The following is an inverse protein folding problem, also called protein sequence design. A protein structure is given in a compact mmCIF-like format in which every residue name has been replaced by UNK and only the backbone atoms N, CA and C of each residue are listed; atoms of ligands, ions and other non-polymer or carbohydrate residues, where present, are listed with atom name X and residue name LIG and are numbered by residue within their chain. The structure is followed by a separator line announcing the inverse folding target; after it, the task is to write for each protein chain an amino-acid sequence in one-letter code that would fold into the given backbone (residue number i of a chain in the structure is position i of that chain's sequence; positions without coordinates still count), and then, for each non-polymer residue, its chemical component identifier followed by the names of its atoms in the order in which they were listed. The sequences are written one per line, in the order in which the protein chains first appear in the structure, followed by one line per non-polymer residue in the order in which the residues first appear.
data_IF_464446967667
#
_entry.id   IF_464446967667
#
_cell.length_a   1.000
_cell.length_b   1.000
_cell.length_c   1.000
_cell.angle_alpha   90.00
_cell.angle_beta   90.00
_cell.angle_gamma   90.00
#
_symmetry.space_group_name_H-M   'P 1'
#
loop_
_entity.id
_entity.type
_entity.pdbx_description
1 polymer ?
#
# COMPACT_ATOMS: atom_id res chain seq x y z
N UNK A 1 -44.05 -35.24 -1.14
CA UNK A 1 -42.41 -35.39 -0.51
C UNK A 1 -42.07 -35.60 -2.17
N UNK A 2 -41.88 -36.93 -2.31
CA UNK A 2 -41.40 -37.22 -3.44
C UNK A 2 -41.44 -36.94 -5.24
N UNK A 3 -43.40 -35.90 -5.12
CA UNK A 3 -43.45 -35.53 -6.08
C UNK A 3 -43.29 -34.19 -6.00
N UNK A 4 -42.42 -33.61 -5.19
CA UNK A 4 -42.10 -31.87 -4.89
C UNK A 4 -40.48 -32.06 -4.71
N UNK A 5 -40.24 -32.06 -5.87
CA UNK A 5 -38.52 -31.69 -5.82
C UNK A 5 -37.81 -30.68 -5.13
N UNK A 6 -38.46 -29.21 -5.21
CA UNK A 6 -38.18 -28.26 -4.61
C UNK A 6 -38.31 -28.20 -3.05
N UNK A 7 -39.26 -29.08 -2.33
CA UNK A 7 -39.41 -29.40 -1.06
C UNK A 7 -38.35 -30.70 -0.70
N UNK A 8 -36.83 -30.62 -0.93
CA UNK A 8 -36.00 -32.01 -1.11
C UNK A 8 -35.06 -30.87 -0.06
N UNK A 9 -34.63 -31.77 1.34
CA UNK A 9 -33.35 -31.28 1.96
C UNK A 9 -32.57 -32.64 0.73
N UNK A 10 -31.43 -32.13 0.57
CA UNK A 10 -30.48 -32.80 -0.41
C UNK A 10 -29.25 -32.78 0.63
N UNK A 11 -28.17 -33.85 0.60
CA UNK A 11 -27.06 -33.99 0.99
C UNK A 11 -26.16 -34.84 0.01
N UNK A 12 -25.62 -34.50 -0.96
CA UNK A 12 -24.34 -35.06 -1.65
C UNK A 12 -23.19 -35.11 -1.49
N UNK A 13 -22.71 -35.81 -1.08
CA UNK A 13 -20.92 -36.29 -1.17
C UNK A 13 -20.25 -36.98 -2.16
N UNK A 14 -19.36 -36.34 -2.43
CA UNK A 14 -18.45 -36.96 -3.81
C UNK A 14 -16.50 -36.69 -3.36
N UNK A 15 -16.08 -37.11 -4.87
CA UNK A 15 -14.81 -36.74 -4.82
C UNK A 15 -14.70 -35.28 -6.18
N UNK A 16 -13.93 -34.75 -6.02
CA UNK A 16 -13.54 -33.50 -7.03
C UNK A 16 -12.73 -34.27 -8.11
N UNK A 17 -12.12 -34.54 -9.11
CA UNK A 17 -10.79 -34.67 -10.10
C UNK A 17 -11.35 -33.64 -10.80
N UNK A 18 -10.33 -32.59 -11.26
CA UNK A 18 -9.67 -31.89 -12.52
C UNK A 18 -10.99 -30.75 -12.83
N UNK A 19 -11.22 -30.35 -11.74
CA UNK A 19 -12.58 -29.56 -12.17
C UNK A 19 -12.04 -27.84 -12.52
N UNK A 20 -11.99 -27.22 -12.95
CA UNK A 20 -11.68 -25.57 -13.20
C UNK A 20 -12.55 -24.92 -13.54
N UNK A 21 -12.16 -23.52 -12.40
CA UNK A 21 -13.34 -22.53 -12.30
C UNK A 21 -12.62 -21.28 -12.61
N UNK A 22 -13.67 -20.45 -13.37
CA UNK A 22 -13.04 -19.15 -13.23
C UNK A 22 -13.12 -17.61 -12.70
N UNK A 23 -11.53 -17.13 -12.25
CA UNK A 23 -11.70 -16.42 -11.08
C UNK A 23 -11.56 -14.98 -11.47
N UNK A 24 -12.08 -14.04 -10.78
CA UNK A 24 -11.64 -12.79 -11.03
C UNK A 24 -10.41 -12.27 -11.22
N UNK A 25 -9.77 -12.78 -9.98
CA UNK A 25 -8.33 -12.76 -9.49
C UNK A 25 -7.55 -13.01 -10.21
N UNK A 26 -7.94 -13.97 -11.37
CA UNK A 26 -6.41 -14.65 -12.31
C UNK A 26 -7.50 -14.62 -14.03
N UNK A 27 -6.41 -14.47 -14.23
CA UNK A 27 -6.79 -14.26 -15.51
C UNK A 27 -6.89 -15.74 -16.28
N UNK A 28 -6.20 -16.16 -16.00
CA UNK A 28 -6.62 -18.19 -16.29
C UNK A 28 -7.47 -18.90 -15.23
N UNK A 29 -8.08 -19.70 -15.38
CA UNK A 29 -8.91 -20.95 -14.76
C UNK A 29 -8.37 -21.36 -13.33
N UNK A 30 -8.59 -21.12 -12.15
CA UNK A 30 -8.27 -22.12 -11.13
C UNK A 30 -8.33 -23.26 -11.18
N UNK A 31 -7.89 -24.37 -11.52
CA UNK A 31 -7.31 -26.08 -11.56
C UNK A 31 -7.81 -26.85 -10.30
N UNK A 32 -9.06 -27.08 -9.57
CA UNK A 32 -9.17 -28.27 -8.65
C UNK A 32 -8.77 -29.87 -9.11
N UNK A 33 -7.49 -29.82 -8.60
CA UNK A 33 -7.08 -31.16 -8.94
C UNK A 33 -7.47 -32.25 -8.43
N UNK A 34 -7.69 -32.52 -7.26
CA UNK A 34 -8.66 -33.67 -6.32
C UNK A 34 -9.00 -33.21 -4.97
N UNK A 35 -9.79 -33.79 -4.76
CA UNK A 35 -10.13 -33.54 -3.17
C UNK A 35 -11.67 -33.99 -2.87
N UNK A 36 -12.07 -33.45 -2.12
CA UNK A 36 -13.86 -34.44 -1.27
C UNK A 36 -14.56 -33.34 -1.28
N UNK A 37 -15.80 -33.21 -1.42
CA UNK A 37 -17.02 -31.87 -1.37
C UNK A 37 -18.33 -33.02 -0.76
N UNK A 38 -19.18 -31.86 -0.09
CA UNK A 38 -20.20 -31.94 0.80
C UNK A 38 -20.80 -31.03 0.34
N UNK A 39 -22.55 -31.10 -0.71
CA UNK A 39 -23.34 -30.52 -1.12
C UNK A 39 -24.33 -30.43 -0.19
N UNK A 40 -24.90 -29.48 0.69
CA UNK A 40 -26.34 -29.72 1.30
C UNK A 40 -26.76 -28.49 0.73
N UNK A 41 -28.48 -29.36 0.35
CA UNK A 41 -29.06 -27.80 0.25
C UNK A 41 -30.76 -28.23 1.13
N UNK A 42 -31.07 -27.09 1.70
CA UNK A 42 -32.14 -27.11 2.30
C UNK A 42 -33.41 -25.94 2.45
N UNK A 43 -33.16 -25.89 1.02
CA UNK A 43 -34.16 -24.81 0.28
C UNK A 43 -34.02 -23.46 0.78
N UNK A 44 -33.49 -23.04 2.14
CA UNK A 44 -33.18 -21.84 2.35
C UNK A 44 -31.52 -21.72 1.79
N UNK A 45 -30.97 -22.65 1.95
CA UNK A 45 -29.14 -22.41 2.33
C UNK A 45 -28.82 -23.23 1.08
N UNK A 46 -27.72 -23.43 0.21
CA UNK A 46 -26.78 -24.06 -0.14
C UNK A 46 -25.31 -23.89 0.39
N UNK A 47 -25.13 -25.18 0.35
CA UNK A 47 -23.43 -24.75 1.45
C UNK A 47 -22.99 -26.50 0.59
N UNK A 48 -21.88 -25.71 0.09
CA UNK A 48 -20.45 -26.56 -0.88
C UNK A 48 -19.57 -26.64 0.27
N UNK A 49 -19.22 -28.07 1.10
CA UNK A 49 -17.68 -27.64 1.96
C UNK A 49 -17.20 -28.03 0.87
N UNK A 50 -15.82 -27.97 1.29
CA UNK A 50 -14.29 -28.22 0.30
C UNK A 50 -13.58 -29.39 1.28
N UNK A 51 -13.06 -30.19 1.33
CA UNK A 51 -11.87 -31.00 2.30
C UNK A 51 -11.05 -31.50 1.66
N UNK A 52 -9.92 -31.07 1.96
CA UNK A 52 -8.34 -31.74 1.51
C UNK A 52 -7.60 -31.14 -0.30
N UNK A 53 -8.76 -30.13 -0.75
CA UNK A 53 -8.65 -29.99 -1.99
C UNK A 53 -7.30 -29.59 -2.68
N UNK A 54 -6.66 -30.36 -3.67
CA UNK A 54 -5.46 -30.23 -3.92
C UNK A 54 -5.80 -29.12 -5.31
N UNK A 55 -5.30 -27.25 -5.85
CA UNK A 55 -5.43 -26.98 -6.11
C UNK A 55 -4.58 -26.81 -7.07
N UNK A 56 -4.02 -25.66 -8.04
CA UNK A 56 -3.41 -25.31 -9.25
C UNK A 56 -3.71 -24.40 -9.42
N UNK A 57 -3.11 -22.82 -8.76
CA UNK A 57 -3.27 -21.62 -9.14
C UNK A 57 -2.10 -20.85 -9.91
N UNK A 58 -2.29 -20.58 -10.54
CA UNK A 58 -1.30 -20.85 -12.42
C UNK A 58 -0.21 -21.49 -11.75
N UNK A 59 1.04 -21.16 -11.66
CA UNK A 59 1.79 -22.33 -11.31
C UNK A 59 2.24 -22.82 -9.75
N UNK A 60 1.56 -22.38 -8.68
CA UNK A 60 1.75 -22.29 -7.58
C UNK A 60 0.99 -23.55 -6.85
N UNK A 61 1.33 -24.61 -6.50
CA UNK A 61 0.62 -25.76 -5.77
C UNK A 61 -0.31 -25.48 -4.42
N UNK A 62 -1.32 -25.35 -4.14
CA UNK A 62 -2.30 -24.96 -3.03
C UNK A 62 -3.50 -26.00 -2.73
N UNK A 63 -3.28 -26.33 -1.36
CA UNK A 63 -4.21 -26.76 -0.65
C UNK A 63 -5.22 -25.76 0.21
N UNK A 64 -6.75 -26.30 -0.66
CA UNK A 64 -8.00 -25.57 0.22
C UNK A 64 -8.80 -26.47 0.37
N UNK A 65 -9.48 -25.67 1.61
CA UNK A 65 -10.96 -26.55 2.46
C UNK A 65 -11.23 -25.24 3.03
N UNK A 66 -12.87 -25.49 3.23
CA UNK A 66 -13.30 -24.68 3.53
C UNK A 66 -15.04 -24.68 2.77
N UNK A 67 -16.13 -23.53 3.01
CA UNK A 67 -17.33 -23.57 2.25
C UNK A 67 -17.34 -22.33 1.50
N UNK A 68 -18.36 -22.84 0.50
CA UNK A 68 -18.94 -22.05 -0.47
C UNK A 68 -20.39 -21.67 0.00
N UNK A 69 -21.25 -20.08 0.16
CA UNK A 69 -22.71 -20.15 0.09
C UNK A 69 -23.27 -20.24 -1.26
N UNK A 70 -24.57 -20.61 -1.37
CA UNK A 70 -25.50 -20.60 -2.08
C UNK A 70 -24.62 -20.62 -3.81
N UNK A 71 -24.19 -21.64 -3.91
CA UNK A 71 -23.02 -22.21 -5.08
C UNK A 71 -23.95 -22.34 -6.63
N UNK A 72 -25.38 -23.02 -6.35
CA UNK A 72 -26.13 -22.83 -7.49
C UNK A 72 -26.84 -22.11 -7.76
N UNK A 73 -27.15 -20.70 -6.75
CA UNK A 73 -27.94 -19.87 -6.98
C UNK A 73 -27.31 -18.30 -6.74
N UNK A 74 -26.12 -18.84 -7.18
CA UNK A 74 -24.73 -17.80 -7.70
C UNK A 74 -24.21 -16.93 -5.90
N UNK A 75 -22.85 -17.39 -5.86
CA UNK A 75 -22.42 -17.75 -4.98
C UNK A 75 -22.41 -15.93 -3.80
N UNK A 76 -22.89 -16.42 -3.05
CA UNK A 76 -23.40 -15.52 -1.57
C UNK A 76 -22.37 -15.25 -0.73
N UNK A 77 -21.33 -15.92 -0.25
CA UNK A 77 -20.06 -16.13 0.54
C UNK A 77 -19.36 -17.40 0.38
N UNK A 78 -18.17 -16.87 0.95
CA UNK A 78 -16.98 -18.04 0.75
C UNK A 78 -16.45 -17.95 2.41
N UNK A 79 -15.77 -18.71 2.73
CA UNK A 79 -14.29 -18.91 4.43
C UNK A 79 -13.77 -20.13 3.92
N UNK A 80 -12.87 -19.95 2.95
CA UNK A 80 -11.61 -21.18 2.52
C UNK A 80 -10.33 -20.40 3.46
N UNK A 81 -9.88 -21.76 4.17
CA UNK A 81 -8.45 -22.01 4.64
C UNK A 81 -7.60 -22.35 3.16
N UNK A 82 -6.11 -21.91 3.15
CA UNK A 82 -5.45 -22.30 2.37
C UNK A 82 -4.08 -22.28 3.12
N UNK A 83 -3.67 -23.42 1.94
CA UNK A 83 -1.93 -23.30 2.60
C UNK A 83 -1.15 -23.94 0.84
N UNK A 84 -0.04 -23.86 1.09
CA UNK A 84 0.94 -24.11 -0.41
C UNK A 84 2.09 -23.12 -0.26
N UNK A 85 2.52 -23.68 -1.53
CA UNK A 85 4.14 -23.07 -1.64
C UNK A 85 3.84 -21.53 -3.23
N UNK A 86 4.18 -20.51 -2.99
CA UNK A 86 3.74 -19.08 -4.01
C UNK A 86 5.04 -19.49 -5.00
N UNK A 87 5.16 -19.92 -6.36
CA UNK A 87 5.64 -20.03 -7.69
C UNK A 87 5.22 -18.81 -8.00
N UNK A 88 6.65 -18.66 -9.20
CA UNK A 88 6.85 -17.40 -9.87
C UNK A 88 5.78 -16.51 -10.45
N UNK A 89 4.59 -17.01 -11.31
CA UNK A 89 3.45 -16.68 -11.73
C UNK A 89 2.66 -15.93 -10.99
N UNK A 90 2.42 -16.41 -9.53
CA UNK A 90 1.62 -16.07 -8.36
C UNK A 90 2.23 -15.07 -8.00
N UNK A 91 3.42 -15.08 -7.74
CA UNK A 91 3.83 -13.93 -7.22
C UNK A 91 4.28 -12.80 -8.01
N UNK A 92 4.51 -12.99 -9.25
CA UNK A 92 4.40 -11.91 -10.23
C UNK A 92 2.64 -11.24 -10.16
N UNK A 93 1.92 -11.88 -9.98
CA UNK A 93 0.67 -12.01 -10.16
C UNK A 93 -0.15 -11.02 -8.97
N UNK A 94 0.70 -11.39 -7.51
CA UNK A 94 0.70 -10.96 -6.48
C UNK A 94 0.66 -9.53 -6.25
N UNK A 95 2.42 -8.77 -7.21
CA UNK A 95 2.87 -7.74 -7.25
C UNK A 95 1.86 -6.77 -7.82
N UNK A 96 1.32 -7.73 -8.88
CA UNK A 96 0.53 -6.68 -9.83
C UNK A 96 -1.26 -6.46 -9.04
N UNK A 97 -1.45 -7.24 -8.38
CA UNK A 97 -2.58 -7.46 -7.28
C UNK A 97 -2.48 -5.95 -5.96
N UNK A 98 -1.07 -6.07 -5.90
CA UNK A 98 -0.66 -4.94 -4.48
C UNK A 98 -0.38 -3.77 -5.16
N UNK A 99 -0.47 -3.34 -6.48
CA UNK A 99 0.18 -2.10 -7.34
C UNK A 99 1.24 -1.91 -6.81
N UNK A 100 2.44 -2.84 -6.66
CA UNK A 100 4.08 -2.64 -6.43
C UNK A 100 4.34 -2.24 -7.52
N UNK A 101 5.68 -1.56 -7.37
CA UNK A 101 6.34 -1.22 -8.57
C UNK A 101 7.10 -2.84 -9.53
N UNK A 102 6.70 -2.86 -10.79
CA UNK A 102 7.27 -4.46 -11.38
C UNK A 102 9.04 -4.18 -11.11
N UNK A 103 9.49 -3.51 -10.46
CA UNK A 103 11.12 -3.80 -9.74
C UNK A 103 11.13 -5.01 -8.82
N UNK A 104 10.18 -4.61 -8.00
CA UNK A 104 9.92 -5.16 -6.75
C UNK A 104 9.46 -6.68 -6.86
N UNK A 105 10.46 -7.71 -7.52
CA UNK A 105 9.67 -8.98 -7.55
C UNK A 105 10.28 -9.81 -6.19
N UNK A 106 9.52 -10.31 -5.88
CA UNK A 106 9.39 -10.96 -4.86
C UNK A 106 10.32 -12.60 -4.59
N UNK A 107 11.16 -12.65 -3.90
CA UNK A 107 11.88 -14.19 -4.07
C UNK A 107 10.97 -15.93 -3.68
N UNK A 108 10.91 -16.51 -5.00
CA UNK A 108 10.25 -17.68 -4.63
C UNK A 108 11.08 -18.46 -3.82
N UNK A 109 9.86 -19.63 -3.63
CA UNK A 109 9.80 -19.96 -2.31
C UNK A 109 9.21 -19.96 -0.88
N UNK A 110 8.50 -19.09 -1.52
CA UNK A 110 6.86 -18.10 -0.06
C UNK A 110 6.57 -19.13 0.10
N UNK A 111 6.53 -19.86 1.16
CA UNK A 111 5.56 -20.80 1.48
C UNK A 111 3.80 -20.11 2.29
N UNK A 112 3.12 -20.63 1.94
CA UNK A 112 1.98 -20.01 3.13
C UNK A 112 1.40 -21.17 3.96
N UNK A 113 1.53 -21.16 5.32
CA UNK A 113 1.59 -22.40 6.05
C UNK A 113 0.14 -21.72 6.92
N UNK A 114 -0.89 -20.81 6.92
CA UNK A 114 -2.00 -20.69 7.33
C UNK A 114 -2.37 -19.62 6.25
N UNK A 115 -3.72 -19.53 5.45
CA UNK A 115 -3.84 -18.44 4.98
C UNK A 115 -5.94 -19.02 5.39
N UNK A 116 -6.33 -17.50 5.40
CA UNK A 116 -7.72 -17.90 5.61
C UNK A 116 -8.26 -16.78 4.67
N UNK A 117 -8.92 -16.91 4.22
CA UNK A 117 -9.97 -16.15 2.90
C UNK A 117 -11.67 -16.05 3.49
N UNK A 118 -12.42 -15.02 3.59
CA UNK A 118 -13.68 -14.86 4.01
C UNK A 118 -14.00 -13.36 3.00
N UNK A 119 -15.45 -14.03 2.33
CA UNK A 119 -15.91 -12.66 1.88
C UNK A 119 -17.47 -12.97 2.33
N UNK A 120 -18.19 -12.30 1.82
CA UNK A 120 -19.95 -12.33 1.74
C UNK A 120 -20.40 -10.94 0.49
N UNK A 121 -20.73 -11.46 -0.40
CA UNK A 121 -21.84 -10.44 -1.23
C UNK A 121 -22.04 -9.10 -0.22
N UNK A 122 -21.97 -8.13 -1.16
CA UNK A 122 -22.33 -6.74 -0.53
C UNK A 122 -21.05 -6.32 0.94
N UNK A 123 -20.17 -7.36 1.20
CA UNK A 123 -19.50 -6.77 2.15
C UNK A 123 -18.13 -7.22 1.13
N UNK A 124 -16.82 -6.51 1.98
CA UNK A 124 -15.68 -6.80 2.16
C UNK A 124 -14.85 -8.45 1.84
N UNK A 125 -13.68 -8.28 1.06
CA UNK A 125 -13.14 -9.78 0.88
C UNK A 125 -12.22 -9.31 2.17
N UNK A 126 -11.76 -10.73 2.92
CA UNK A 126 -10.78 -10.21 4.01
C UNK A 126 -9.73 -11.62 3.93
N UNK A 127 -8.59 -11.40 2.87
CA UNK A 127 -6.91 -12.21 3.45
C UNK A 127 -6.12 -13.01 4.92
N UNK A 128 -6.56 -13.27 5.67
CA UNK A 128 -5.06 -13.45 6.21
C UNK A 128 -4.33 -14.28 5.90
N UNK A 129 -3.05 -14.20 6.45
CA UNK A 129 -2.16 -15.16 5.37
C UNK A 129 -0.78 -15.01 6.57
N UNK A 130 0.04 -16.19 6.90
CA UNK A 130 1.41 -16.43 7.33
C UNK A 130 2.07 -16.91 6.80
N UNK A 131 3.14 -15.80 5.73
CA UNK A 131 4.20 -16.39 5.07
C UNK A 131 5.78 -17.00 5.35
N UNK A 132 6.26 -17.64 5.12
CA UNK A 132 7.67 -18.01 5.39
C UNK A 132 8.21 -18.80 4.27
N UNK A 133 9.74 -17.92 4.34
CA UNK A 133 11.20 -18.09 3.86
C UNK A 133 11.92 -18.95 4.48
N UNK A 134 12.60 -19.86 3.64
CA UNK A 134 13.22 -21.25 4.66
C UNK A 134 14.42 -20.55 5.37
N UNK A 135 14.76 -19.58 4.97
CA UNK A 135 16.16 -18.70 5.48
C UNK A 135 15.65 -17.12 5.81
N UNK A 136 14.39 -16.69 5.77
CA UNK A 136 13.87 -15.07 5.04
C UNK A 136 12.82 -15.00 6.46
N UNK A 137 12.69 -13.99 6.58
CA UNK A 137 11.54 -13.17 7.38
C UNK A 137 10.13 -14.53 7.77
N UNK A 138 9.23 -14.11 8.92
CA UNK A 138 8.43 -14.87 9.36
C UNK A 138 7.20 -13.46 8.88
N UNK A 139 6.40 -13.54 8.46
CA UNK A 139 5.55 -12.61 8.03
C UNK A 139 3.90 -13.10 7.99
N UNK A 140 3.32 -12.19 9.03
CA UNK A 140 1.88 -12.38 9.08
C UNK A 140 0.86 -10.88 8.48
N UNK A 141 -0.02 -11.40 7.69
CA UNK A 141 -0.59 -10.09 6.48
C UNK A 141 -1.62 -10.37 6.73
N UNK A 142 -2.59 -8.78 6.72
CA UNK A 142 -4.19 -8.84 6.72
C UNK A 142 -4.43 -7.84 5.93
N UNK A 143 -5.02 -8.85 5.01
CA UNK A 143 -5.63 -7.57 3.25
C UNK A 143 -7.21 -7.64 3.74
N UNK A 144 -7.36 -6.35 3.05
CA UNK A 144 -9.38 -6.11 3.24
C UNK A 144 -9.21 -5.62 1.66
N UNK A 145 -10.17 -5.84 1.18
CA UNK A 145 -10.50 -5.66 -0.49
C UNK A 145 -11.40 -5.29 -0.25
N UNK A 146 -12.09 -3.93 -0.53
CA UNK A 146 -13.41 -3.21 -0.40
C UNK A 146 -13.63 -2.43 -1.39
N UNK A 147 -14.50 -2.17 -1.94
CA UNK A 147 -14.99 -1.33 -3.42
C UNK A 147 -13.90 -0.58 -3.99
N UNK A 148 -13.64 -1.82 -4.64
CA UNK A 148 -12.69 -1.79 -5.68
C UNK A 148 -11.13 -1.52 -5.34
N UNK A 149 -10.74 -1.59 -3.42
CA UNK A 149 -9.90 -0.78 -2.63
C UNK A 149 -9.04 -2.12 -2.49
N UNK A 150 -7.70 -2.04 -2.11
CA UNK A 150 -7.20 -2.95 -1.19
C UNK A 150 -6.40 -2.38 -0.32
N UNK A 151 -6.81 -2.42 1.14
CA UNK A 151 -6.39 -2.07 2.15
C UNK A 151 -5.27 -3.26 3.12
N UNK A 152 -3.99 -3.04 3.65
CA UNK A 152 -3.18 -3.48 4.27
C UNK A 152 -3.56 -3.55 5.66
N UNK A 153 -4.32 -4.14 6.41
CA UNK A 153 -4.62 -3.77 8.03
C UNK A 153 -3.73 -4.00 8.79
N UNK A 154 -3.03 -4.83 8.52
CA UNK A 154 -2.19 -5.13 9.33
C UNK A 154 -0.54 -6.22 9.08
N UNK A 155 0.36 -6.13 9.25
CA UNK A 155 1.56 -6.90 8.54
C UNK A 155 2.75 -6.75 9.68
N UNK A 156 2.71 -7.74 10.00
CA UNK A 156 3.75 -8.41 11.34
C UNK A 156 5.38 -9.05 10.57
N UNK A 157 6.06 -8.34 10.51
CA UNK A 157 7.47 -9.30 10.10
C UNK A 157 8.37 -9.35 11.28
N UNK A 158 8.95 -10.95 11.04
CA UNK A 158 9.90 -11.18 12.26
C UNK A 158 10.97 -11.49 11.42
N UNK A 159 12.18 -11.42 11.72
CA UNK A 159 13.68 -12.15 10.77
C UNK A 159 14.34 -11.51 11.76
N UNK A 160 15.16 -12.61 12.19
CA UNK A 160 16.36 -12.18 13.01
C UNK A 160 16.75 -11.60 14.48
N UNK A 161 15.44 -11.90 14.88
CA UNK A 161 15.05 -11.28 16.29
C UNK A 161 14.30 -9.81 16.15
N UNK A 162 14.47 -9.16 14.96
CA UNK A 162 13.79 -7.90 14.70
C UNK A 162 12.35 -8.34 14.75
N UNK A 163 11.77 -7.12 15.01
CA UNK A 163 9.85 -6.91 15.10
C UNK A 163 9.69 -5.90 14.08
N UNK A 164 8.89 -5.72 13.03
CA UNK A 164 8.07 -4.59 12.76
C UNK A 164 6.67 -4.94 12.17
N UNK A 165 5.73 -3.88 13.01
CA UNK A 165 4.37 -4.08 12.28
C UNK A 165 4.52 -2.81 11.44
N UNK A 166 3.35 -2.86 10.62
CA UNK A 166 2.97 -2.03 9.53
C UNK A 166 0.99 -2.43 8.95
N UNK A 167 0.76 -0.67 8.86
CA UNK A 167 -0.83 -0.79 8.27
C UNK A 167 -0.85 0.25 7.45
N UNK A 168 -1.55 0.30 6.57
CA UNK A 168 -1.63 1.19 5.41
C UNK A 168 -3.10 0.93 4.54
N UNK A 169 -4.20 1.85 5.42
CA UNK A 169 -5.74 2.32 4.66
C UNK A 169 -5.52 3.67 4.05
N UNK A 170 -5.59 3.23 2.78
CA UNK A 170 -5.87 4.40 1.98
C UNK A 170 -7.66 4.35 1.26
N UNK A 171 -8.03 5.01 1.62
CA UNK A 171 -9.54 5.99 0.25
C UNK A 171 -8.77 6.79 -0.32
N UNK A 172 -10.09 7.45 -1.08
CA UNK A 172 -9.86 8.49 -1.50
C UNK A 172 -9.80 9.83 -0.91
N UNK A 173 -10.49 9.65 0.43
CA UNK A 173 -10.27 10.63 1.45
C UNK A 173 -9.46 10.82 2.46
N UNK A 174 -8.94 9.25 2.71
CA UNK A 174 -8.32 9.28 4.22
C UNK A 174 -7.49 8.32 3.70
N UNK A 175 -5.86 8.96 4.22
CA UNK A 175 -4.73 7.85 4.31
C UNK A 175 -4.10 8.04 6.28
N UNK A 176 -4.18 6.41 6.38
CA UNK A 176 -3.79 5.94 7.54
C UNK A 176 -2.67 5.10 7.63
N UNK A 177 -1.82 5.37 8.17
CA UNK A 177 -0.27 4.41 7.90
C UNK A 177 -0.04 4.26 9.57
N UNK A 178 0.47 3.12 9.67
CA UNK A 178 0.96 3.22 11.25
C UNK A 178 2.13 2.03 10.86
N UNK A 179 3.27 2.43 11.68
CA UNK A 179 4.55 1.95 11.83
C UNK A 179 4.93 1.93 13.20
N UNK A 180 5.74 0.46 13.29
CA UNK A 180 6.15 0.07 14.77
C UNK A 180 7.19 -0.84 14.73
N UNK A 181 8.27 -1.21 15.48
CA UNK A 181 9.62 -1.59 14.99
C UNK A 181 10.53 -0.98 14.36
N UNK A 182 11.18 -2.07 13.46
CA UNK A 182 12.75 -2.02 12.90
C UNK A 182 12.56 -3.14 11.60
N UNK A 183 13.10 -1.94 10.65
CA UNK A 183 13.27 -3.09 9.21
C UNK A 183 14.39 -2.56 8.37
N UNK A 184 15.16 -3.28 7.90
CA UNK A 184 16.52 -2.97 7.15
C UNK A 184 16.54 -4.08 5.83
N UNK A 185 17.99 -3.79 4.72
CA UNK A 185 18.01 -4.15 3.91
C UNK A 185 18.13 -5.50 3.92
N UNK A 186 17.94 -5.93 5.31
CA UNK A 186 18.56 -7.91 5.03
C UNK A 186 17.28 -8.53 5.12
N UNK A 187 16.42 -7.85 5.50
CA UNK A 187 15.22 -8.39 5.52
C UNK A 187 13.91 -8.06 4.15
N UNK A 188 14.64 -7.09 3.64
CA UNK A 188 14.61 -6.89 1.93
C UNK A 188 14.75 -7.82 1.22
N UNK A 189 15.84 -7.71 1.14
CA UNK A 189 16.76 -8.85 0.68
C UNK A 189 16.36 -10.45 0.59
N UNK A 190 15.88 -10.45 2.24
CA UNK A 190 15.52 -11.56 2.39
C UNK A 190 13.97 -12.10 1.58
N UNK A 191 12.93 -11.15 1.11
CA UNK A 191 11.86 -11.01 0.25
C UNK A 191 12.19 -10.88 -0.81
N UNK A 192 13.26 -9.69 -1.49
CA UNK A 192 13.52 -9.40 -3.10
C UNK A 192 14.31 -9.85 -4.10
N UNK A 193 13.97 -10.34 -5.17
CA UNK A 193 15.31 -10.65 -6.04
C UNK A 193 16.13 -10.03 -6.04
N UNK A 194 15.86 -8.50 -6.26
CA UNK A 194 16.54 -7.83 -6.41
C UNK A 194 16.05 -6.66 -5.31
N UNK A 195 17.12 -6.34 -4.16
CA UNK A 195 16.62 -4.90 -3.51
C UNK A 195 17.27 -3.54 -4.06
N UNK A 196 16.47 -2.54 -4.69
CA UNK A 196 16.98 -1.98 -5.24
C UNK A 196 17.31 -0.81 -4.12
N UNK A 197 17.55 -1.07 -3.15
CA UNK A 197 18.32 -0.29 -1.97
C UNK A 197 19.71 -1.37 -0.97
N UNK A 198 20.65 -0.69 -1.34
CA UNK A 198 22.06 -1.59 -0.77
C UNK A 198 22.17 -1.43 0.84
N UNK A 199 21.79 -0.37 1.48
CA UNK A 199 22.08 -0.28 3.04
C UNK A 199 21.55 0.37 3.79
N UNK A 200 20.00 0.21 3.43
CA UNK A 200 18.66 0.96 4.12
C UNK A 200 18.02 0.75 5.37
N UNK A 201 17.74 1.54 6.08
CA UNK A 201 16.54 1.08 7.14
C UNK A 201 15.32 2.36 7.50
N UNK A 202 14.61 1.60 8.05
CA UNK A 202 13.58 2.48 9.07
C UNK A 202 13.10 1.76 10.04
N UNK A 203 13.18 2.92 11.36
CA UNK A 203 13.06 2.44 12.50
C UNK A 203 12.07 3.43 13.23
N UNK A 204 11.34 3.16 14.52
CA UNK A 204 10.54 4.05 15.25
C UNK A 204 8.84 3.42 15.31
N UNK A 205 8.33 4.14 15.77
CA UNK A 205 7.05 4.20 15.99
C UNK A 205 6.57 5.28 15.17
N UNK A 206 5.36 5.35 14.71
CA UNK A 206 4.80 6.49 14.05
C UNK A 206 3.14 6.48 13.65
N UNK A 207 2.28 6.38 14.12
CA UNK A 207 0.99 6.80 13.68
C UNK A 207 0.58 8.05 12.45
N UNK A 208 0.25 7.95 11.61
CA UNK A 208 -0.34 9.10 10.92
C UNK A 208 -1.70 9.05 9.94
N UNK A 209 -3.29 9.86 11.15
CA UNK A 209 -3.42 10.26 9.78
C UNK A 209 -4.05 11.65 9.00
N UNK A 210 -4.68 11.12 7.55
CA UNK A 210 -4.22 12.54 7.11
C UNK A 210 -5.87 12.29 6.35
N UNK A 211 -6.57 13.48 6.12
CA UNK A 211 -7.96 13.21 5.84
C UNK A 211 -7.99 14.83 5.19
N UNK A 212 -8.11 14.19 3.27
CA UNK A 212 -8.04 14.93 2.13
C UNK A 212 -9.04 15.68 1.90
N UNK A 213 -10.33 15.08 2.37
CA UNK A 213 -11.52 15.83 2.03
C UNK A 213 -11.16 17.35 2.81
N UNK A 214 -12.04 18.31 2.05
CA UNK A 214 -12.16 19.41 3.20
C UNK A 214 -13.30 19.75 4.52
N UNK A 215 -13.01 19.99 5.26
CA UNK A 215 -11.48 20.15 5.56
C UNK A 215 -10.26 19.62 5.56
N UNK A 216 -9.25 20.34 5.32
CA UNK A 216 -8.28 19.29 5.06
C UNK A 216 -7.38 18.90 6.56
N UNK A 217 -7.09 17.74 6.95
CA UNK A 217 -6.56 17.58 8.44
C UNK A 217 -5.40 16.73 8.41
N UNK A 218 -4.94 16.65 8.94
CA UNK A 218 -3.84 15.26 9.68
C UNK A 218 -3.49 15.15 11.05
N UNK A 219 -3.40 14.23 11.82
CA UNK A 219 -2.94 14.21 12.87
C UNK A 219 -1.77 12.97 12.99
N UNK A 220 -0.84 12.66 14.10
CA UNK A 220 0.11 12.15 14.12
C UNK A 220 0.51 11.89 15.75
N UNK A 221 1.53 10.38 15.28
CA UNK A 221 2.00 10.51 17.01
C UNK A 221 3.33 9.71 16.78
N UNK A 222 4.44 10.13 17.27
CA UNK A 222 5.45 9.08 17.37
C UNK A 222 6.72 9.77 16.53
N UNK A 223 7.23 8.92 16.53
CA UNK A 223 8.53 9.80 15.75
C UNK A 223 9.25 8.03 14.76
N UNK A 224 9.80 8.46 13.92
CA UNK A 224 9.91 7.68 12.65
C UNK A 224 11.82 8.45 12.11
N UNK A 225 12.50 6.93 12.05
CA UNK A 225 13.45 7.86 11.60
C UNK A 225 13.90 6.59 10.27
N UNK A 226 14.43 7.23 8.88
CA UNK A 226 14.97 6.14 8.25
C UNK A 226 16.20 6.44 7.18
N UNK A 227 17.01 5.47 6.94
CA UNK A 227 18.25 5.87 5.85
C UNK A 227 18.02 5.12 4.62
N UNK A 228 18.54 5.53 3.68
CA UNK A 228 18.18 4.60 2.10
C UNK A 228 17.36 3.51 2.17
N UNK A 229 16.10 4.60 2.11
CA UNK A 229 14.85 3.69 1.79
C UNK A 229 14.08 4.23 0.61
N UNK A 230 13.22 3.18 0.45
CA UNK A 230 12.69 3.54 -1.39
C UNK A 230 11.20 2.39 -0.90
N UNK A 231 10.19 3.29 -1.41
CA UNK A 231 8.86 2.81 -1.54
C UNK A 231 8.32 1.73 -2.30
N UNK A 232 7.97 0.89 -1.91
CA UNK A 232 7.48 -0.05 -3.57
C UNK A 232 6.25 0.17 -4.19
N UNK A 233 5.52 1.54 -4.04
CA UNK A 233 4.34 2.06 -4.68
C UNK A 233 4.58 2.39 -5.47
N UNK A 234 4.11 2.43 -6.94
CA UNK A 234 4.29 2.84 -7.96
C UNK A 234 4.10 4.21 -8.19
N UNK A 235 3.21 4.82 -7.44
CA UNK A 235 3.39 6.44 -7.40
C UNK A 235 4.24 7.33 -6.80
N UNK A 236 4.93 6.55 -5.99
CA UNK A 236 6.02 7.43 -4.98
C UNK A 236 7.44 6.22 -5.67
N UNK A 237 7.59 5.46 -6.81
CA UNK A 237 8.51 4.38 -6.81
C UNK A 237 9.99 5.90 -7.01
N UNK A 238 9.93 7.02 -7.77
CA UNK A 238 10.68 7.89 -8.07
C UNK A 238 11.35 9.03 -7.14
N UNK A 239 10.91 8.94 -6.14
CA UNK A 239 11.19 9.48 -4.53
C UNK A 239 12.14 8.74 -3.51
N UNK A 240 13.17 8.94 -3.36
CA UNK A 240 14.10 8.20 -2.70
C UNK A 240 14.08 8.72 -1.25
N UNK A 241 14.48 8.41 -0.59
CA UNK A 241 14.48 8.90 1.20
C UNK A 241 16.15 8.24 1.65
N UNK A 242 17.20 9.61 1.16
CA UNK A 242 18.26 9.38 1.75
C UNK A 242 18.35 8.95 3.21
N UNK A 243 17.92 10.08 4.08
CA UNK A 243 17.65 10.23 5.54
C UNK A 243 16.69 10.92 5.66
N UNK A 244 15.57 10.61 6.44
CA UNK A 244 14.34 11.17 7.42
C UNK A 244 14.55 11.06 9.08
N UNK A 245 14.01 12.04 9.52
CA UNK A 245 13.86 12.26 11.00
C UNK A 245 12.92 12.99 11.23
N UNK A 246 11.65 12.73 11.60
CA UNK A 246 10.19 13.01 11.83
C UNK A 246 9.97 12.54 12.98
N UNK A 247 8.53 14.00 13.68
CA UNK A 247 8.43 13.75 14.86
C UNK A 247 6.74 14.02 14.42
N UNK A 248 6.06 13.60 15.05
CA UNK A 248 4.36 14.05 14.66
C UNK A 248 3.86 13.74 16.43
N UNK A 249 2.93 14.88 16.51
CA UNK A 249 2.28 14.96 18.42
C UNK A 249 1.28 15.44 17.45
N UNK A 250 -0.14 15.26 17.86
CA UNK A 250 -1.81 15.97 17.34
C UNK A 250 -2.05 16.25 15.74
N UNK A 251 -1.66 17.29 15.96
CA UNK A 251 -2.47 18.26 14.75
C UNK A 251 -0.63 18.88 13.90
N UNK A 252 0.51 18.33 14.85
CA UNK A 252 1.57 18.91 14.13
C UNK A 252 2.72 17.92 13.98
N UNK A 253 3.56 17.77 12.40
CA UNK A 253 4.19 17.42 11.66
C UNK A 253 5.58 17.97 12.02
N UNK A 254 6.81 17.55 12.77
CA UNK A 254 8.22 18.47 12.47
C UNK A 254 8.82 17.32 11.90
N UNK A 255 9.35 17.81 10.60
CA UNK A 255 10.82 17.04 9.74
C UNK A 255 12.22 18.00 10.39
N UNK A 256 12.83 17.10 11.18
CA UNK A 256 14.03 17.72 11.81
C UNK A 256 14.81 18.17 11.12
N UNK A 257 14.84 16.72 9.94
CA UNK A 257 15.57 16.82 8.55
C UNK A 257 15.49 15.48 7.62
N UNK A 258 15.33 15.82 6.77
CA UNK A 258 14.83 14.68 5.85
C UNK A 258 15.88 14.70 4.09
N UNK A 259 16.36 14.34 3.56
CA UNK A 259 17.27 14.13 2.37
C UNK A 259 16.43 13.12 1.25
N UNK A 260 16.18 13.72 0.63
CA UNK A 260 14.98 13.05 -0.49
C UNK A 260 16.26 13.36 -2.05
N UNK A 261 15.87 12.51 -3.05
CA UNK A 261 16.37 11.68 -4.11
C UNK A 261 15.22 12.09 -5.33
N UNK A 262 15.68 12.82 -6.32
CA UNK A 262 14.94 12.64 -7.26
C UNK A 262 15.65 11.72 -9.15
N UNK A 263 15.64 10.82 -9.10
CA UNK A 263 17.04 10.86 -10.35
C UNK A 263 18.09 11.29 -9.75
N UNK A 264 19.01 12.14 -10.33
CA UNK A 264 20.14 13.03 -9.86
C UNK A 264 20.27 13.99 -8.92
N UNK A 265 18.79 14.87 -8.79
CA UNK A 265 18.71 15.74 -7.63
C UNK A 265 18.26 15.23 -6.26
N UNK A 266 19.26 15.67 -5.63
CA UNK A 266 18.89 16.03 -4.01
C UNK A 266 18.44 17.44 -3.48
N UNK A 267 17.81 16.97 -2.53
CA UNK A 267 17.44 18.25 -2.15
C UNK A 267 17.22 17.45 -0.37
N UNK A 268 17.43 18.94 0.58
CA UNK A 268 17.29 18.58 2.36
C UNK A 268 15.79 19.14 2.43
N UNK A 269 15.40 18.68 3.55
CA UNK A 269 13.97 19.11 3.87
C UNK A 269 14.05 19.72 5.50
N UNK A 270 13.58 20.23 5.93
CA UNK A 270 13.05 20.71 7.48
C UNK A 270 12.15 21.67 7.71
N UNK A 271 11.78 21.44 8.47
CA UNK A 271 10.48 22.54 9.44
C UNK A 271 9.38 21.85 9.81
N UNK A 272 8.08 22.28 10.02
CA UNK A 272 6.99 22.11 10.11
C UNK A 272 5.70 21.92 9.95
N UNK A 273 4.82 21.09 10.22
CA UNK A 273 3.45 21.50 9.38
C UNK A 273 2.29 21.38 10.48
N UNK A 274 1.84 22.04 10.49
CA UNK A 274 0.62 22.45 11.85
C UNK A 274 -0.89 22.30 11.02
N UNK A 275 -1.54 21.90 11.28
CA UNK A 275 -3.00 21.93 11.36
C UNK A 275 -3.85 22.37 12.22
N UNK A 276 -4.26 23.76 11.56
CA UNK A 276 -5.62 24.51 12.76
C UNK A 276 -6.44 24.64 11.42
N UNK A 277 -7.72 24.62 12.23
CA UNK A 277 -9.12 24.66 11.68
C UNK A 277 -9.15 24.25 10.22
N UNK A 278 -9.20 23.24 9.63
CA UNK A 278 -8.72 22.81 8.01
C UNK A 278 -7.71 23.70 7.39
N UNK A 279 -6.72 24.64 7.91
CA UNK A 279 -5.88 24.97 7.48
C UNK A 279 -4.46 24.34 7.51
N UNK A 280 -3.43 23.92 6.97
CA UNK A 280 -2.11 23.81 7.24
C UNK A 280 -1.30 24.56 6.64
N UNK A 281 -0.95 25.03 7.95
CA UNK A 281 0.29 26.13 8.29
C UNK A 281 1.97 25.45 7.77
N UNK A 282 2.84 25.58 7.06
CA UNK A 282 3.98 25.39 6.66
C UNK A 282 4.80 26.43 7.46
N UNK A 283 5.74 25.95 8.12
CA UNK A 283 7.05 26.41 8.00
C UNK A 283 8.48 25.49 7.91
N UNK A 284 9.09 25.54 6.50
CA UNK A 284 9.70 25.11 5.64
C UNK A 284 10.82 25.45 5.06
N UNK A 285 11.78 24.90 5.33
CA UNK A 285 13.16 25.05 5.11
C UNK A 285 13.61 23.89 3.72
N UNK A 286 14.12 24.43 2.32
CA UNK A 286 14.59 23.41 1.30
C UNK A 286 16.10 23.89 0.84
N UNK A 287 16.76 22.81 0.87
CA UNK A 287 18.28 23.38 0.48
C UNK A 287 18.25 22.41 -0.31
N UNK A 288 18.79 22.74 -2.02
CA UNK A 288 19.63 21.92 -3.12
C UNK A 288 21.18 22.67 -3.59
N UNK A 289 21.59 21.47 -3.65
CA UNK A 289 22.80 21.69 -4.61
C UNK A 289 22.18 22.57 -6.57
N UNK A 290 20.96 21.72 -6.54
CA UNK A 290 20.38 21.84 -8.35
C UNK A 290 18.86 22.12 -7.83
N UNK A 291 18.03 22.82 -8.22
CA UNK A 291 16.67 22.38 -8.21
C UNK A 291 16.37 23.11 -10.09
N UNK A 292 15.42 21.69 -9.99
CA UNK A 292 14.74 21.90 -11.25
C UNK A 292 13.09 22.31 -11.38
N UNK A 293 12.84 23.39 -11.95
CA UNK A 293 11.11 23.93 -11.30
C UNK A 293 10.05 22.20 -12.11
N UNK A 294 10.42 22.35 -13.38
CA UNK A 294 9.90 21.39 -14.01
C UNK A 294 9.66 20.05 -13.13
N UNK A 295 10.89 19.88 -12.79
CA UNK A 295 11.06 18.35 -11.97
C UNK A 295 10.01 18.47 -10.34
N UNK A 296 10.11 19.36 -9.67
CA UNK A 296 9.73 19.98 -8.59
C UNK A 296 8.35 20.10 -8.87
N UNK A 297 7.93 20.66 -9.63
CA UNK A 297 6.37 21.03 -10.25
C UNK A 297 5.50 19.35 -10.69
N UNK A 298 6.30 18.43 -10.93
CA UNK A 298 5.90 16.95 -11.43
C UNK A 298 5.71 16.56 -10.40
N UNK A 299 7.06 16.23 -9.07
CA UNK A 299 6.50 15.83 -7.94
C UNK A 299 5.33 16.35 -7.27
N UNK A 300 5.32 17.79 -7.14
CA UNK A 300 4.44 18.06 -6.50
C UNK A 300 3.01 17.69 -6.89
N UNK A 301 2.96 17.64 -8.31
CA UNK A 301 1.77 17.18 -9.32
C UNK A 301 1.30 15.49 -8.55
N UNK A 302 2.22 15.03 -8.51
CA UNK A 302 1.80 13.34 -8.36
C UNK A 302 1.39 13.29 -6.75
N UNK A 303 1.92 14.10 -5.83
CA UNK A 303 1.89 13.97 -4.41
C UNK A 303 0.54 14.32 -4.18
N UNK A 304 -0.16 15.33 -5.13
CA UNK A 304 -1.54 16.63 -5.15
C UNK A 304 -2.95 14.89 -4.92
N UNK A 305 -3.27 14.69 -4.38
CA UNK A 305 -4.90 14.67 -4.55
C UNK A 305 -5.52 14.76 -5.85
N UNK A 306 -5.66 13.43 -6.91
CA UNK A 306 -6.52 13.59 -8.16
C UNK A 306 -7.35 14.84 -7.81
N UNK A 307 -7.77 16.45 -8.62
CA UNK A 307 -9.23 17.11 -8.24
C UNK A 307 -10.13 16.64 -8.71
N UNK A 308 -11.05 16.35 -7.91
CA UNK A 308 -12.01 16.09 -8.23
C UNK A 308 -12.82 16.80 -9.09
N UNK A 309 -13.26 17.36 -9.95
CA UNK A 309 -13.86 18.18 -10.99
C UNK A 309 -13.43 19.44 -11.64
N UNK A 310 -13.09 19.82 -12.77
CA UNK A 310 -12.67 20.79 -13.58
C UNK A 310 -13.74 22.12 -13.40
N UNK A 311 -14.44 21.83 -12.16
CA UNK A 311 -15.45 22.28 -12.05
C UNK A 311 -15.73 23.92 -11.08
N UNK A 312 -14.67 24.15 -10.48
CA UNK A 312 -14.83 25.13 -9.48
C UNK A 312 -13.58 26.04 -9.60
N UNK A 313 -13.83 27.09 -10.13
CA UNK A 313 -12.82 28.06 -10.94
C UNK A 313 -12.00 28.84 -9.75
N UNK A 314 -11.93 28.76 -8.29
CA UNK A 314 -11.45 29.15 -7.02
C UNK A 314 -11.52 28.50 -6.29
N UNK A 315 -10.66 27.50 -6.15
CA UNK A 315 -10.35 26.65 -5.03
C UNK A 315 -9.26 27.16 -4.08
N UNK A 316 -9.76 27.44 -3.04
CA UNK A 316 -8.59 27.92 -1.81
C UNK A 316 -7.52 27.16 -1.67
N UNK A 317 -6.78 27.07 -1.65
CA UNK A 317 -5.58 25.99 -1.69
C UNK A 317 -5.64 26.32 0.49
N UNK A 318 -6.08 24.79 0.98
CA UNK A 318 -6.24 24.73 2.07
C UNK A 318 -4.81 24.45 3.16
N UNK A 319 -3.87 25.65 2.43
CA UNK A 319 -2.13 25.09 2.46
C UNK A 319 -2.16 26.93 2.82
N UNK A 320 -1.70 27.27 4.02
CA UNK A 320 -0.32 28.61 4.99
C UNK A 320 0.81 28.77 4.54
N UNK A 321 1.68 29.49 4.97
CA UNK A 321 2.77 30.02 5.83
C UNK A 321 3.98 30.04 4.06
N UNK A 322 4.85 30.00 5.29
CA UNK A 322 6.17 29.76 4.51
C UNK A 322 7.24 28.65 3.96
N UNK A 323 7.92 28.42 2.76
CA UNK A 323 8.87 27.72 2.56
C UNK A 323 10.29 28.75 1.90
N UNK A 324 11.33 28.59 2.75
CA UNK A 324 12.37 28.94 2.18
C UNK A 324 13.04 28.00 1.89
N UNK A 325 13.21 28.42 0.25
CA UNK A 325 13.98 27.94 -0.65
C UNK A 325 15.62 28.19 -0.95
N UNK A 326 16.70 27.77 -0.88
CA UNK A 326 17.79 27.93 -1.23
C UNK A 326 18.55 27.08 -2.00
N UNK A 327 18.62 27.31 -3.39
CA UNK A 327 19.47 26.79 -4.65
C UNK A 327 20.53 26.59 -5.01
N UNK A 328 21.83 26.09 -4.90
CA UNK A 328 23.18 26.91 -5.14
C UNK A 328 23.03 26.89 -7.25
N UNK A 329 22.05 26.24 -7.75
CA UNK A 329 21.60 26.66 -9.23
C UNK A 329 20.55 25.93 -9.42
N UNK A 330 19.91 26.97 -9.35
CA UNK A 330 18.31 26.87 -10.06
C UNK A 330 17.73 27.04 -11.54
N UNK A 331 16.91 26.40 -12.27
CA UNK A 331 16.59 26.01 -13.44
C UNK A 331 15.03 26.34 -13.80
N UNK A 332 14.90 27.63 -14.02
CA UNK A 332 13.45 27.47 -15.19
C UNK A 332 12.87 27.95 -16.13
N UNK A 333 12.55 27.31 -17.15
CA UNK A 333 12.00 27.53 -18.27
C UNK A 333 13.54 27.96 -19.56
N UNK A 334 14.72 26.63 -19.22
CA UNK A 334 16.00 27.09 -19.85
C UNK A 334 16.31 28.24 -19.01
N UNK A 335 16.07 28.98 -17.88
CA UNK A 335 17.29 30.02 -17.83
C UNK A 335 17.73 29.40 -16.51
N UNK A 336 19.07 29.80 -16.21
CA UNK A 336 19.79 29.02 -14.64
C UNK A 336 20.39 30.47 -13.96
N UNK A 337 19.71 30.19 -12.62
CA UNK A 337 19.85 31.28 -11.78
C UNK A 337 20.79 30.49 -10.78
N UNK A 338 22.46 31.37 -10.44
CA UNK A 338 22.71 31.07 -9.42
C UNK A 338 23.14 31.67 -7.91
N UNK A 339 22.78 30.79 -6.90
CA UNK A 339 22.91 31.13 -5.32
C UNK A 339 21.33 31.83 -5.58
N UNK A 340 20.05 31.21 -5.83
CA UNK A 340 18.84 31.64 -5.19
C UNK A 340 18.56 31.54 -4.20
N UNK A 341 17.96 32.29 -3.36
CA UNK A 341 17.28 32.27 -2.03
C UNK A 341 16.11 33.11 -2.01
N UNK A 342 14.80 32.62 -1.82
CA UNK A 342 13.50 32.59 -2.36
C UNK A 342 12.76 32.57 -0.94
N UNK A 343 11.64 32.54 -0.69
CA UNK A 343 10.86 33.02 -0.11
C UNK A 343 9.71 32.93 -0.43
N UNK A 344 9.00 31.51 -0.31
CA UNK A 344 7.51 31.44 -1.14
C UNK A 344 6.47 31.36 -0.30
N UNK A 345 5.67 31.97 -0.17
CA UNK A 345 4.46 32.44 0.74
C UNK A 345 3.08 31.64 -0.08
N UNK A 346 2.64 31.05 0.56
CA UNK A 346 1.17 30.32 0.15
C UNK A 346 0.47 30.83 1.24
N UNK A 347 -1.12 31.62 0.82
CA UNK A 347 -2.04 31.52 1.42
C UNK A 347 -3.57 30.66 0.37
N UNK A 348 -4.45 30.91 1.29
CA UNK A 348 -5.79 30.59 0.61
C UNK A 348 -5.95 31.05 -0.62
N UNK A 349 -5.52 32.59 -0.66
CA UNK A 349 -5.76 33.00 -1.85
C UNK A 349 -4.51 33.04 -3.01
N UNK A 350 -3.94 32.69 -3.09
CA UNK A 350 -2.82 31.97 -4.05
C UNK A 350 -1.41 31.53 -3.32
N UNK A 351 -0.26 31.71 -4.32
CA UNK A 351 1.07 31.31 -3.56
C UNK A 351 1.94 32.58 -4.61
N UNK A 352 3.11 33.35 -3.50
CA UNK A 352 3.93 34.15 -3.48
C UNK A 352 4.85 34.18 -3.47
N UNK A 353 6.00 34.33 -4.34
CA UNK A 353 8.05 34.24 -4.27
C UNK A 353 8.36 35.76 -4.14
N UNK A 354 8.87 35.85 -3.24
CA UNK A 354 9.63 37.07 -3.02
C UNK A 354 11.70 36.01 -3.39
N UNK A 355 11.85 36.55 -4.00
CA UNK A 355 13.40 36.12 -4.57
C UNK A 355 14.37 37.65 -3.64
N UNK A 356 14.99 37.22 -2.54
CA UNK A 356 16.23 37.71 -2.06
C UNK A 356 17.27 37.86 -2.82
N UNK A 357 17.99 36.10 -3.36
CA UNK A 357 18.95 36.56 -4.23
C UNK A 357 18.91 35.94 -4.79
N UNK A 358 19.54 36.18 -6.58
CA UNK A 358 19.82 35.30 -7.22
C UNK A 358 20.97 35.95 -8.21
N UNK A 359 21.74 35.10 -9.03
CA UNK A 359 22.82 35.93 -9.99
C UNK A 359 22.04 35.25 -11.45
N UNK A 360 22.75 35.62 -12.53
CA UNK A 360 22.12 34.96 -13.19
C UNK A 360 24.01 34.41 -13.88
#
# INVERSE_FOLDING_TARGET
PLLQPDLWKVKVGGSLEQVAFKSILFAKPVQLLEGRYVLQNDQKRQLLQLHEVRAQVLDSPMELSGRVDNILAGITGCELKLAGRLQPRFLDRLTELLDWDPKYHIKPGVQVSAGNLSWRRGKEARLTAQLMWSKGPKIQCEYVFANGQTQLRRTNIIHDGRKAAFSLVSSQKQLHLIFDGELNTDTLDAILVHNPVDSGWVKGNLQLQLAWSRPLSFTGQGHLQAKHFRLPWKGLAALEIDQLDLTAQDAQVKLTHAVLRHGEDAFSVSGTAIERQGLIELDMEIDAERLRWDKLAGLLQQLAPSRASADDNRAELPISGNIQLHSRTFRLNGMALSELRSTLQFSPQGLSAQVRQARL
#
